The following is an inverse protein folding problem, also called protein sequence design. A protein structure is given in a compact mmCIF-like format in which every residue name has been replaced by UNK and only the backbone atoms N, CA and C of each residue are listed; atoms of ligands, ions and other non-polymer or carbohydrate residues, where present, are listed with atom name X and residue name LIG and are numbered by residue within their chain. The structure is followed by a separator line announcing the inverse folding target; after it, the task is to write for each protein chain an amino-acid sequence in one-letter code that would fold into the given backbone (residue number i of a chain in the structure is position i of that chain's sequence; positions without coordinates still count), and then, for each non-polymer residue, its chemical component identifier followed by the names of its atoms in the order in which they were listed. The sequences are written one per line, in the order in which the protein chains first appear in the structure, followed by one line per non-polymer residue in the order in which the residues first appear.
data_IF_475939047997
#
_entry.id   IF_475939047997
#
_cell.length_a   1.000
_cell.length_b   1.000
_cell.length_c   1.000
_cell.angle_alpha   90.00
_cell.angle_beta   90.00
_cell.angle_gamma   90.00
#
_symmetry.space_group_name_H-M   'P 1'
#
loop_
_entity.id
_entity.type
_entity.pdbx_description
1 polymer ?
#
# COMPACT_ATOMS: atom_id res chain seq x y z
N UNK A 1 25.49 1.98 84.56
CA UNK A 1 24.32 1.57 83.75
C UNK A 1 23.80 2.41 82.87
N UNK A 2 24.38 1.59 81.57
CA UNK A 2 23.99 2.63 80.32
C UNK A 2 22.73 2.25 79.49
N UNK A 3 21.64 2.82 79.34
CA UNK A 3 20.29 2.14 78.83
C UNK A 3 20.80 3.18 77.41
N UNK A 4 20.75 1.86 76.24
CA UNK A 4 20.91 1.64 75.18
C UNK A 4 19.36 2.00 74.40
N UNK A 5 19.48 3.18 73.82
CA UNK A 5 17.98 3.20 73.12
C UNK A 5 18.28 2.79 71.50
N UNK A 6 17.17 1.80 71.33
CA UNK A 6 17.12 1.05 70.11
C UNK A 6 16.29 1.96 69.42
N UNK A 7 16.82 2.69 68.24
CA UNK A 7 15.72 3.64 66.74
C UNK A 7 15.38 2.60 66.14
N UNK A 8 14.08 2.53 65.44
CA UNK A 8 13.70 1.96 64.42
C UNK A 8 13.43 2.95 63.28
N UNK A 9 14.39 2.35 62.51
CA UNK A 9 14.28 2.65 60.92
C UNK A 9 12.80 2.47 60.32
N UNK A 10 12.01 3.02 60.32
CA UNK A 10 10.85 2.38 59.04
C UNK A 10 11.35 2.82 57.95
N UNK A 11 11.41 2.38 57.07
CA UNK A 11 11.82 1.98 55.22
C UNK A 11 10.03 1.74 54.97
N UNK A 12 9.80 2.81 54.80
CA UNK A 12 9.41 3.27 53.64
C UNK A 12 9.25 3.21 52.35
N UNK A 13 9.20 2.07 51.76
CA UNK A 13 8.73 1.29 50.12
C UNK A 13 7.92 1.88 49.45
N UNK A 14 8.34 2.90 48.69
CA UNK A 14 7.49 3.26 47.38
C UNK A 14 7.12 2.27 46.62
N UNK A 15 5.99 2.17 46.10
CA UNK A 15 5.66 1.58 45.16
C UNK A 15 6.30 2.27 43.75
N UNK A 16 7.17 1.94 42.67
CA UNK A 16 7.84 2.08 41.71
C UNK A 16 6.50 1.79 40.61
N UNK A 17 5.30 2.91 40.92
CA UNK A 17 4.52 2.47 39.46
C UNK A 17 5.36 2.84 37.83
N UNK A 18 5.85 1.41 37.40
CA UNK A 18 6.18 1.43 36.28
C UNK A 18 5.16 1.74 35.47
N UNK A 19 4.55 2.40 34.75
CA UNK A 19 4.11 2.64 33.66
C UNK A 19 4.78 2.21 32.18
N UNK A 20 3.89 0.57 32.26
CA UNK A 20 4.39 0.02 30.85
C UNK A 20 3.75 1.43 29.67
N UNK A 21 4.62 2.24 29.28
CA UNK A 21 4.44 2.59 27.78
C UNK A 21 4.13 1.64 27.35
N UNK A 22 3.37 1.26 26.19
CA UNK A 22 3.35 0.30 25.21
C UNK A 22 3.35 1.60 24.18
N UNK A 23 4.78 1.54 23.56
CA UNK A 23 5.33 2.03 22.45
C UNK A 23 4.38 1.50 21.28
N UNK A 24 3.39 2.33 20.71
CA UNK A 24 2.86 1.85 19.64
C UNK A 24 3.57 1.69 18.32
N UNK A 25 3.78 0.34 17.95
CA UNK A 25 5.06 0.09 16.85
C UNK A 25 4.47 0.64 15.73
N UNK A 26 5.39 1.51 16.08
CA UNK A 26 5.48 2.94 14.67
C UNK A 26 5.53 2.22 13.35
N UNK A 27 5.57 0.64 13.31
CA UNK A 27 6.12 0.08 11.91
C UNK A 27 4.39 -0.41 11.22
N UNK A 28 3.68 -0.05 12.61
CA UNK A 28 2.50 -1.08 11.78
C UNK A 28 1.31 0.57 11.39
N UNK A 29 0.65 -0.44 10.25
CA UNK A 29 0.02 0.73 9.26
C UNK A 29 -1.06 -0.70 8.79
N UNK A 30 -2.18 -0.09 9.09
CA UNK A 30 -3.64 -1.02 8.71
C UNK A 30 -3.26 -2.28 9.32
N UNK A 31 -2.59 -2.50 10.17
CA UNK A 31 -2.14 -4.30 10.51
C UNK A 31 -1.16 -5.21 9.70
N UNK A 32 -0.25 -4.59 9.25
CA UNK A 32 0.74 -4.54 8.21
C UNK A 32 2.08 -3.82 8.72
N UNK A 33 2.93 -4.73 9.05
CA UNK A 33 4.84 -4.31 9.44
C UNK A 33 5.09 -3.35 8.09
N UNK A 34 5.30 -2.66 7.59
CA UNK A 34 5.41 -1.86 6.53
C UNK A 34 6.94 -1.55 6.48
N UNK A 35 7.47 -2.02 7.60
CA UNK A 35 9.08 -2.47 7.56
C UNK A 35 9.56 -3.33 6.53
N UNK A 36 8.63 -4.36 6.34
CA UNK A 36 8.78 -5.92 5.86
C UNK A 36 8.42 -5.81 4.41
N UNK A 37 8.81 -6.24 3.24
CA UNK A 37 8.27 -6.31 2.49
C UNK A 37 6.56 -7.25 2.22
N UNK A 38 5.54 -6.93 1.74
CA UNK A 38 4.60 -7.70 2.22
C UNK A 38 3.86 -8.09 0.84
N UNK A 39 2.88 -8.93 0.17
CA UNK A 39 2.42 -9.28 -0.47
C UNK A 39 1.03 -8.59 -1.03
N UNK A 40 1.07 -7.93 -2.34
CA UNK A 40 0.70 -7.12 -3.12
C UNK A 40 -0.38 -7.45 -4.57
N UNK A 41 -1.64 -7.91 -4.31
CA UNK A 41 -2.01 -8.48 -5.44
C UNK A 41 -3.12 -7.51 -5.97
N UNK A 42 -2.91 -7.86 -7.74
CA UNK A 42 -4.02 -6.53 -8.40
C UNK A 42 -4.75 -7.06 -9.08
N UNK A 43 -5.62 -6.95 -8.89
CA UNK A 43 -6.74 -7.89 -9.89
C UNK A 43 -7.40 -6.34 -10.90
N UNK A 44 -7.15 -6.57 -12.03
CA UNK A 44 -7.48 -5.54 -13.45
C UNK A 44 -8.86 -6.37 -13.80
N UNK A 45 -9.95 -5.59 -13.39
CA UNK A 45 -11.20 -6.30 -13.25
C UNK A 45 -12.07 -5.54 -14.58
N UNK A 46 -12.66 -6.37 -15.60
CA UNK A 46 -14.00 -5.64 -16.05
C UNK A 46 -15.22 -6.15 -16.10
N UNK A 47 -16.41 -5.63 -15.75
CA UNK A 47 -17.64 -5.83 -15.54
C UNK A 47 -17.93 -6.58 -16.57
N UNK A 48 -18.68 -8.10 -15.89
CA UNK A 48 -19.68 -8.42 -16.93
C UNK A 48 -20.77 -7.42 -17.74
N UNK A 49 -21.19 -7.78 -19.06
CA UNK A 49 -22.26 -6.77 -19.35
C UNK A 49 -23.77 -7.18 -18.16
N UNK A 50 -23.88 -5.87 -18.31
CA UNK A 50 -25.19 -5.96 -17.60
C UNK A 50 -25.15 -5.67 -15.59
N UNK A 51 -23.84 -5.66 -15.26
CA UNK A 51 -23.97 -6.05 -14.10
C UNK A 51 -23.22 -4.23 -13.90
N UNK A 52 -23.52 -3.88 -13.22
CA UNK A 52 -23.57 -2.48 -11.68
C UNK A 52 -22.07 -2.98 -11.30
N UNK A 53 -21.45 -1.52 -10.89
CA UNK A 53 -20.08 -1.13 -9.97
C UNK A 53 -21.17 -1.62 -8.41
N UNK A 54 -22.18 -1.07 -8.05
CA UNK A 54 -23.18 -1.64 -7.00
C UNK A 54 -22.79 -3.02 -6.54
N UNK A 55 -23.46 -4.26 -7.83
CA UNK A 55 -23.78 -4.87 -7.23
C UNK A 55 -22.51 -5.91 -6.82
N UNK A 56 -21.11 -5.53 -7.85
CA UNK A 56 -20.17 -6.06 -7.81
C UNK A 56 -19.36 -5.49 -6.14
N UNK A 57 -19.72 -4.13 -6.36
CA UNK A 57 -19.25 -3.69 -4.52
C UNK A 57 -20.15 -4.65 -3.49
N UNK A 58 -21.58 -5.01 -3.58
CA UNK A 58 -22.23 -6.18 -2.56
C UNK A 58 -21.55 -7.08 -2.28
N UNK A 59 -21.01 -7.87 -3.35
CA UNK A 59 -19.97 -8.65 -3.48
C UNK A 59 -18.61 -8.70 -2.37
N UNK A 60 -17.97 -7.61 -2.94
CA UNK A 60 -16.57 -7.21 -2.09
C UNK A 60 -17.00 -7.06 -0.46
N UNK A 61 -18.13 -6.70 -0.28
CA UNK A 61 -18.35 -6.60 0.58
C UNK A 61 -18.63 -7.99 1.86
N UNK A 62 -19.47 -8.90 1.23
CA UNK A 62 -19.63 -10.31 1.34
C UNK A 62 -18.12 -11.07 1.84
N UNK A 63 -17.42 -11.01 0.87
CA UNK A 63 -15.86 -11.37 0.43
C UNK A 63 -15.16 -10.66 1.78
N UNK A 64 -15.46 -9.48 2.11
CA UNK A 64 -14.59 -8.85 3.31
C UNK A 64 -15.21 -9.52 4.67
N UNK A 65 -16.28 -9.42 4.94
CA UNK A 65 -16.93 -9.93 6.21
C UNK A 65 -16.66 -11.34 6.19
N UNK A 66 -16.59 -12.35 4.72
CA UNK A 66 -15.90 -13.66 5.04
C UNK A 66 -13.92 -13.76 5.23
N UNK A 67 -13.43 -12.62 4.87
CA UNK A 67 -12.44 -12.81 5.42
C UNK A 67 -11.88 -12.27 7.13
N UNK A 68 -12.60 -11.42 7.23
CA UNK A 68 -12.76 -10.94 8.72
C UNK A 68 -13.02 -12.40 9.69
N UNK A 69 -14.35 -12.82 9.33
CA UNK A 69 -14.84 -14.49 9.68
C UNK A 69 -12.97 -15.27 9.63
N UNK A 70 -12.64 -15.74 8.92
CA UNK A 70 -11.33 -16.22 8.84
C UNK A 70 -10.06 -15.77 9.51
N UNK A 71 -9.84 -14.68 9.66
CA UNK A 71 -8.96 -14.16 9.98
C UNK A 71 -8.01 -13.57 8.67
N UNK A 72 -8.43 -13.63 7.55
CA UNK A 72 -7.66 -13.82 6.55
C UNK A 72 -7.79 -12.13 5.59
N UNK A 73 -8.55 -11.28 6.58
CA UNK A 73 -8.59 -9.83 5.88
C UNK A 73 -7.14 -8.96 5.51
N UNK A 74 -7.53 -8.02 4.50
CA UNK A 74 -6.31 -7.25 3.52
C UNK A 74 -6.83 -6.17 3.55
N UNK A 75 -5.83 -5.13 3.46
CA UNK A 75 -5.86 -3.89 3.26
C UNK A 75 -6.13 -4.14 1.86
N UNK A 76 -7.47 -3.87 1.40
CA UNK A 76 -8.66 -3.77 0.81
C UNK A 76 -9.00 -2.29 0.01
N UNK A 77 -7.97 -2.08 -1.44
CA UNK A 77 -8.43 -0.69 -2.00
C UNK A 77 -8.40 -0.55 -3.60
N UNK A 78 -9.60 0.41 -4.12
CA UNK A 78 -10.29 -0.08 -5.63
C UNK A 78 -9.54 1.82 -6.30
N UNK A 79 -9.11 1.73 -7.56
CA UNK A 79 -8.66 2.59 -8.43
C UNK A 79 -9.09 2.68 -9.24
N UNK A 80 -9.74 3.90 -10.26
CA UNK A 80 -9.93 3.96 -10.95
C UNK A 80 -9.01 5.21 -12.17
N UNK A 81 -8.77 4.70 -13.20
CA UNK A 81 -7.91 5.82 -14.21
C UNK A 81 -8.67 7.33 -14.31
N UNK A 82 -7.63 8.18 -13.69
CA UNK A 82 -8.13 9.80 -14.33
C UNK A 82 -7.33 10.07 -14.99
N UNK A 83 -5.49 10.61 -15.28
CA UNK A 83 -4.71 10.33 -16.21
C UNK A 83 -3.99 9.07 -16.35
N UNK A 84 -4.60 8.80 -17.44
CA UNK A 84 -3.64 6.94 -18.35
C UNK A 84 -2.88 7.58 -19.28
N UNK A 85 -1.81 6.42 -19.81
CA UNK A 85 -1.38 6.22 -21.03
C UNK A 85 -2.23 5.94 -22.38
N UNK A 86 -3.78 5.49 -21.74
CA UNK A 86 -4.89 5.00 -22.73
C UNK A 86 -5.22 6.44 -23.92
N UNK A 87 -5.22 5.81 -24.89
CA UNK A 87 -5.94 6.95 -25.67
C UNK A 87 -7.41 6.36 -26.11
N UNK A 88 -8.06 6.93 -27.04
CA UNK A 88 -9.20 6.22 -27.51
C UNK A 88 -9.49 5.41 -28.40
N UNK A 89 -7.53 5.48 -29.45
CA UNK A 89 -7.70 4.39 -30.25
C UNK A 89 -7.16 3.19 -29.67
N UNK A 90 -6.93 3.33 -28.08
CA UNK A 90 -6.06 1.98 -27.21
C UNK A 90 -6.64 2.10 -25.55
N UNK A 91 -8.27 1.89 -25.55
CA UNK A 91 -8.65 2.14 -24.34
C UNK A 91 -8.04 1.12 -23.22
N UNK A 92 -8.56 1.88 -21.70
CA UNK A 92 -8.31 1.00 -21.02
C UNK A 92 -8.96 -0.29 -20.73
N UNK A 93 -8.13 -1.46 -20.52
CA UNK A 93 -8.83 -2.86 -21.02
C UNK A 93 -10.10 -3.00 -19.76
N UNK A 94 -9.45 -2.14 -18.80
CA UNK A 94 -10.38 -2.40 -17.42
C UNK A 94 -11.18 -1.23 -16.88
N UNK A 95 -11.96 -1.80 -15.88
CA UNK A 95 -13.40 -0.50 -15.53
C UNK A 95 -12.42 -0.14 -14.37
N UNK A 96 -11.64 -1.08 -13.43
CA UNK A 96 -10.98 -0.48 -12.46
C UNK A 96 -9.92 -1.27 -12.12
N UNK A 97 -9.01 -1.27 -10.74
CA UNK A 97 -8.17 -1.98 -10.65
C UNK A 97 -8.72 -2.15 -8.89
N UNK A 98 -7.96 -3.57 -7.93
CA UNK A 98 -8.63 -3.36 -7.03
C UNK A 98 -6.67 -4.28 -6.70
N UNK A 99 -6.88 -3.39 -5.31
CA UNK A 99 -5.74 -4.24 -4.86
C UNK A 99 -5.81 -4.52 -3.38
N UNK A 100 -4.87 -5.63 -2.86
CA UNK A 100 -5.44 -6.58 -2.05
C UNK A 100 -4.07 -6.86 -1.34
N UNK A 101 -3.51 -5.87 -0.54
CA UNK A 101 -2.26 -6.05 0.52
C UNK A 101 -2.21 -6.55 1.38
N UNK A 102 -1.65 -7.81 2.17
CA UNK A 102 -1.31 -8.77 3.50
C UNK A 102 0.02 -8.97 3.42
N UNK A 103 0.38 -9.75 4.46
CA UNK A 103 1.69 -10.15 5.34
C UNK A 103 1.49 -11.68 4.26
N UNK A 104 2.52 -12.58 3.64
CA UNK A 104 2.76 -13.61 2.64
C UNK A 104 1.74 -14.56 3.61
N UNK A 105 2.02 -14.85 5.05
CA UNK A 105 1.36 -16.44 5.78
C UNK A 105 -0.81 -16.11 5.66
N UNK A 106 -0.59 -14.68 6.07
CA UNK A 106 -2.00 -14.72 5.97
C UNK A 106 -3.07 -14.58 4.63
N UNK A 107 -1.59 -13.88 3.42
CA UNK A 107 -1.93 -14.12 1.91
C UNK A 107 -2.36 -15.90 1.42
N UNK A 108 -1.12 -16.68 1.95
CA UNK A 108 -1.51 -18.12 2.01
C UNK A 108 -2.44 -18.59 2.14
N UNK A 109 -2.82 -18.25 3.59
CA UNK A 109 -3.76 -19.12 4.19
C UNK A 109 -5.36 -18.43 3.27
N UNK A 110 -5.07 -17.13 3.20
CA UNK A 110 -6.40 -16.57 2.13
C UNK A 110 -7.02 -17.35 1.34
N UNK A 111 -5.97 -17.95 0.06
CA UNK A 111 -6.03 -18.33 -1.09
C UNK A 111 -6.27 -20.02 -1.13
N UNK A 112 -5.69 -20.67 0.25
CA UNK A 112 -6.14 -21.78 0.37
C UNK A 112 -7.36 -22.16 0.52
N UNK A 113 -8.00 -21.20 1.97
CA UNK A 113 -9.29 -20.53 2.03
C UNK A 113 -10.46 -21.01 0.67
N UNK A 114 -9.85 -19.86 0.08
CA UNK A 114 -10.64 -19.45 -1.29
C UNK A 114 -11.06 -20.32 -2.27
N UNK A 115 -9.85 -21.48 -2.00
CA UNK A 115 -10.02 -22.33 -3.27
C UNK A 115 -11.14 -23.59 -2.75
N UNK A 116 -10.44 -23.51 -1.28
CA UNK A 116 -11.10 -25.61 -1.08
C UNK A 116 -11.77 -25.17 -0.02
N UNK A 117 -12.48 -24.69 0.81
CA UNK A 117 -13.36 -23.81 1.60
C UNK A 117 -14.62 -24.01 0.63
N UNK A 118 -16.35 -24.18 0.91
CA UNK A 118 -17.71 -24.15 0.80
C UNK A 118 -17.89 -22.39 0.40
N UNK A 119 -17.49 -21.87 1.31
CA UNK A 119 -17.57 -20.70 1.30
C UNK A 119 -16.62 -19.78 0.43
N UNK A 120 -15.85 -19.96 0.40
CA UNK A 120 -14.71 -19.29 -0.33
C UNK A 120 -14.85 -19.63 -2.15
N UNK A 121 -15.04 -20.99 -2.04
CA UNK A 121 -15.58 -21.65 -3.80
C UNK A 121 -16.91 -20.80 -4.11
N UNK A 122 -17.65 -20.47 -3.05
CA UNK A 122 -19.24 -20.28 -3.40
C UNK A 122 -18.91 -18.31 -3.98
N UNK A 123 -17.84 -17.70 -2.67
CA UNK A 123 -17.75 -16.55 -3.08
C UNK A 123 -16.84 -16.27 -4.53
N UNK A 124 -16.05 -16.66 -4.81
CA UNK A 124 -15.78 -17.30 -5.86
C UNK A 124 -15.94 -17.35 -7.31
N UNK A 125 -16.85 -18.39 -6.92
CA UNK A 125 -18.09 -18.60 -8.14
C UNK A 125 -19.24 -17.17 -8.53
N UNK A 126 -19.55 -16.76 -8.01
CA UNK A 126 -20.15 -15.21 -7.51
C UNK A 126 -19.26 -14.25 -7.86
N UNK A 127 -18.09 -14.05 -7.67
CA UNK A 127 -17.18 -13.22 -8.37
C UNK A 127 -16.78 -13.37 -9.71
N UNK A 128 -16.76 -14.67 -10.29
CA UNK A 128 -16.56 -14.73 -12.07
C UNK A 128 -17.79 -14.18 -12.66
N UNK A 129 -19.25 -14.66 -11.77
CA UNK A 129 -20.48 -14.19 -13.04
C UNK A 129 -20.10 -12.10 -12.81
N UNK A 130 -19.59 -11.75 -11.61
CA UNK A 130 -19.49 -10.65 -11.88
C UNK A 130 -18.67 -9.55 -12.70
N UNK A 131 -17.60 -10.26 -12.51
CA UNK A 131 -16.76 -9.68 -13.43
C UNK A 131 -15.40 -10.68 -13.85
N UNK A 132 -14.40 -10.41 -14.89
CA UNK A 132 -13.35 -10.94 -15.56
C UNK A 132 -12.36 -9.98 -14.81
N UNK A 133 -11.02 -10.70 -14.26
CA UNK A 133 -10.21 -10.06 -13.64
C UNK A 133 -8.96 -10.71 -14.03
N UNK A 134 -7.98 -9.75 -14.92
CA UNK A 134 -6.48 -10.34 -14.44
C UNK A 134 -5.85 -10.06 -13.45
N UNK A 135 -5.91 -11.31 -12.50
CA UNK A 135 -5.29 -11.17 -11.08
C UNK A 135 -3.74 -11.67 -11.14
N UNK A 136 -2.94 -10.66 -10.92
CA UNK A 136 -1.51 -10.51 -10.68
C UNK A 136 -0.93 -10.22 -9.43
N UNK A 137 0.60 -10.81 -8.81
CA UNK A 137 1.16 -10.78 -7.77
C UNK A 137 2.47 -10.15 -7.58
N UNK A 138 2.55 -9.67 -6.79
CA UNK A 138 3.84 -8.59 -6.69
C UNK A 138 4.51 -8.23 -4.84
N UNK A 139 5.61 -8.04 -5.09
CA UNK A 139 6.31 -7.68 -3.74
C UNK A 139 6.04 -6.40 -3.81
N UNK A 140 5.83 -5.85 -2.49
CA UNK A 140 5.42 -4.73 -2.02
C UNK A 140 6.49 -3.97 -0.88
N UNK A 141 7.05 -2.91 -1.04
CA UNK A 141 8.23 -2.48 0.05
C UNK A 141 7.31 -1.04 0.28
N UNK A 142 7.19 -0.39 1.53
CA UNK A 142 6.71 1.27 1.46
C UNK A 142 8.37 1.86 2.05
N UNK A 143 8.95 2.70 1.40
CA UNK A 143 9.57 3.92 1.62
C UNK A 143 9.42 4.77 2.58
N UNK A 144 8.44 5.43 2.24
CA UNK A 144 7.98 6.50 2.97
C UNK A 144 6.41 6.29 2.81
N UNK A 145 5.89 6.60 4.55
CA UNK A 145 4.35 6.75 5.20
C UNK A 145 4.47 7.84 5.63
N UNK A 146 3.31 8.61 5.53
CA UNK A 146 2.80 9.31 6.67
C UNK A 146 1.60 9.27 7.01
N UNK A 147 1.72 7.98 8.51
CA UNK A 147 0.69 7.51 8.59
C UNK A 147 -0.76 8.24 9.23
N UNK A 148 -0.82 9.21 9.86
CA UNK A 148 -1.70 9.69 10.41
C UNK A 148 -2.45 10.35 9.15
N UNK A 149 -1.80 10.78 7.75
CA UNK A 149 -2.55 11.58 7.05
C UNK A 149 -3.29 9.93 5.85
N UNK A 150 -2.39 9.02 5.35
CA UNK A 150 -2.62 7.79 5.39
C UNK A 150 -4.06 7.33 5.73
N UNK A 151 -3.98 7.08 7.34
CA UNK A 151 -5.20 6.54 8.17
C UNK A 151 -6.81 8.05 7.83
N UNK A 152 -6.28 9.06 7.54
CA UNK A 152 -7.15 10.29 7.70
C UNK A 152 -8.72 10.03 7.33
N UNK A 153 -8.02 9.47 5.69
CA UNK A 153 -9.41 9.59 4.48
C UNK A 153 -9.23 8.40 3.69
N UNK A 154 -10.04 7.87 3.30
CA UNK A 154 -10.47 6.87 2.09
C UNK A 154 -10.33 6.96 1.24
N UNK A 155 -10.60 8.54 0.45
CA UNK A 155 -10.15 9.22 -1.04
C UNK A 155 -8.79 9.52 -0.37
N UNK A 156 -8.04 9.21 -2.02
CA UNK A 156 -6.78 9.72 -2.48
C UNK A 156 -6.34 9.19 -3.54
N UNK A 157 -5.17 10.23 -3.92
CA UNK A 157 -4.96 10.41 -5.51
C UNK A 157 -3.69 9.48 -5.52
N UNK A 158 -3.62 8.32 -6.26
CA UNK A 158 -2.49 7.66 -6.59
C UNK A 158 -1.70 7.59 -7.71
N UNK A 159 -0.47 8.02 -7.88
CA UNK A 159 0.28 7.57 -8.94
C UNK A 159 0.82 5.99 -9.07
N UNK A 160 1.24 5.97 -10.70
CA UNK A 160 2.00 4.63 -11.43
C UNK A 160 2.79 4.66 -11.94
N UNK A 161 4.13 4.38 -11.90
CA UNK A 161 5.15 4.92 -12.97
C UNK A 161 6.06 3.91 -13.20
N UNK A 162 5.71 3.06 -13.89
CA UNK A 162 6.78 1.68 -14.34
C UNK A 162 7.96 2.25 -15.02
N UNK A 163 8.94 1.52 -13.87
CA UNK A 163 10.32 1.71 -14.65
C UNK A 163 11.38 0.26 -15.13
N UNK A 164 12.34 0.24 -15.33
CA UNK A 164 13.22 -0.66 -15.86
C UNK A 164 14.45 -0.12 -15.13
N UNK A 165 15.10 -1.37 -14.77
CA UNK A 165 16.56 0.03 -13.69
C UNK A 165 17.94 -0.44 -14.22
N UNK A 166 18.56 0.04 -14.63
CA UNK A 166 19.73 0.50 -15.25
C UNK A 166 21.01 0.16 -14.78
N UNK A 167 20.46 0.05 -13.13
CA UNK A 167 21.79 -0.89 -12.22
C UNK A 167 21.31 -1.92 -11.57
N UNK A 168 22.07 -2.34 -10.29
CA UNK A 168 22.21 -3.42 -9.76
C UNK A 168 20.92 -2.85 -8.71
N UNK A 169 20.20 -3.68 -7.45
CA UNK A 169 18.70 -3.86 -6.76
C UNK A 169 20.00 -2.98 -5.40
N UNK A 170 20.60 -3.12 -5.28
CA UNK A 170 21.36 -2.50 -3.93
C UNK A 170 21.73 -1.17 -4.47
N UNK A 171 22.19 -0.44 -5.77
CA UNK A 171 22.15 0.88 -5.84
C UNK A 171 21.23 1.68 -6.01
N UNK A 172 20.38 0.93 -6.52
CA UNK A 172 18.87 1.61 -6.72
C UNK A 172 18.21 1.97 -5.51
N UNK A 173 17.71 0.82 -4.08
CA UNK A 173 17.89 0.99 -3.22
C UNK A 173 18.63 2.01 -2.27
N UNK A 174 20.01 2.19 -2.54
CA UNK A 174 20.22 3.17 -1.71
C UNK A 174 20.21 4.56 -2.13
N UNK A 175 19.76 4.69 -3.45
CA UNK A 175 19.46 5.77 -3.83
C UNK A 175 17.88 5.96 -3.61
N UNK A 176 17.35 5.35 -3.29
CA UNK A 176 15.63 5.50 -2.62
C UNK A 176 15.95 5.88 -1.61
N UNK A 177 16.69 5.43 -0.58
CA UNK A 177 16.98 5.99 0.37
C UNK A 177 17.18 7.32 0.83
N UNK A 178 18.14 7.52 0.04
CA UNK A 178 18.64 9.13 -0.40
C UNK A 178 17.08 10.12 -0.80
N UNK A 179 16.20 9.80 -1.76
CA UNK A 179 14.72 10.22 -1.65
C UNK A 179 14.20 10.34 -0.33
N UNK A 180 14.01 9.31 0.13
CA UNK A 180 13.50 9.39 1.65
C UNK A 180 13.86 10.16 2.92
N UNK A 181 15.42 10.33 2.90
CA UNK A 181 15.82 11.46 3.66
C UNK A 181 15.18 12.78 3.09
N UNK A 182 15.58 13.00 1.74
CA UNK A 182 15.16 14.35 1.30
C UNK A 182 13.44 14.69 1.72
N UNK A 183 12.43 13.60 1.29
CA UNK A 183 11.41 13.97 1.44
C UNK A 183 11.39 14.15 2.90
N UNK A 184 11.52 13.73 4.05
CA UNK A 184 12.08 14.08 5.21
C UNK A 184 12.35 15.51 5.54
N UNK A 185 13.33 15.84 4.80
CA UNK A 185 13.05 17.34 5.17
C UNK A 185 12.56 18.29 4.49
N UNK A 186 11.58 17.66 3.28
CA UNK A 186 11.15 18.63 2.20
C UNK A 186 10.14 18.21 1.95
N UNK A 187 9.09 17.37 2.68
CA UNK A 187 7.83 17.05 2.50
C UNK A 187 6.83 18.28 1.38
N UNK A 188 6.82 16.95 0.01
CA UNK A 188 6.12 17.62 -1.32
C UNK A 188 4.66 17.45 -1.38
N UNK A 189 3.90 16.77 -0.67
CA UNK A 189 2.75 17.07 -0.36
C UNK A 189 2.16 15.36 -0.37
N UNK A 190 3.03 14.64 -0.89
CA UNK A 190 3.11 12.93 -0.98
C UNK A 190 3.01 12.41 0.52
N UNK A 191 1.88 11.75 0.89
CA UNK A 191 1.65 11.06 1.97
C UNK A 191 2.41 9.45 1.79
N UNK A 192 2.18 8.96 1.14
CA UNK A 192 2.63 7.78 0.37
C UNK A 192 3.79 7.35 -0.36
N UNK A 193 4.86 6.34 -0.25
CA UNK A 193 5.59 6.07 -1.45
C UNK A 193 6.04 4.78 -1.28
N UNK A 194 5.62 3.99 -2.20
CA UNK A 194 6.51 2.62 -2.12
C UNK A 194 7.14 2.19 -3.67
N UNK A 195 7.99 0.98 -3.22
CA UNK A 195 8.05 0.19 -5.06
C UNK A 195 7.43 -1.39 -4.60
N UNK A 196 6.76 -1.29 -6.08
CA UNK A 196 6.22 -2.24 -6.12
C UNK A 196 6.52 -3.55 -7.37
N UNK A 197 7.18 -4.90 -7.02
CA UNK A 197 8.02 -5.66 -7.79
C UNK A 197 7.31 -6.85 -8.39
N UNK A 198 6.64 -6.56 -9.44
CA UNK A 198 5.93 -7.83 -10.15
C UNK A 198 6.21 -9.27 -10.15
N UNK A 199 5.70 -10.29 -9.62
CA UNK A 199 6.29 -11.51 -9.86
C UNK A 199 5.34 -12.54 -10.65
N UNK A 200 4.46 -13.31 -9.72
CA UNK A 200 3.02 -14.09 -10.47
C UNK A 200 2.12 -13.55 -11.47
N UNK A 201 1.66 -14.06 -12.34
CA UNK A 201 0.95 -13.60 -13.77
C UNK A 201 1.36 -12.54 -14.36
N UNK A 202 2.58 -11.76 -13.82
CA UNK A 202 3.10 -10.42 -14.33
C UNK A 202 3.77 -10.74 -15.72
N UNK A 203 3.52 -11.21 -16.37
CA UNK A 203 4.34 -11.20 -17.88
C UNK A 203 3.74 -10.09 -18.49
N UNK A 204 4.79 -9.22 -19.10
CA UNK A 204 3.94 -8.25 -20.25
C UNK A 204 3.90 -7.42 -19.39
N UNK A 205 4.16 -7.01 -18.53
CA UNK A 205 4.37 -5.47 -17.49
C UNK A 205 5.14 -4.62 -18.01
N UNK A 206 4.44 -3.46 -17.80
CA UNK A 206 5.19 -2.28 -18.57
C UNK A 206 6.61 -1.82 -17.91
N UNK A 207 6.91 -2.31 -16.96
CA UNK A 207 8.51 -2.33 -16.37
C UNK A 207 8.99 -3.52 -15.31
N UNK A 208 9.81 -3.60 -14.85
CA UNK A 208 10.27 -4.46 -13.94
C UNK A 208 9.72 -3.95 -12.53
N UNK A 209 9.77 -2.87 -12.02
CA UNK A 209 8.96 -2.72 -10.89
C UNK A 209 8.70 -0.94 -11.04
N UNK A 210 7.36 -0.63 -10.25
CA UNK A 210 6.79 0.54 -10.42
C UNK A 210 6.87 1.32 -8.98
N UNK A 211 7.17 2.62 -8.85
CA UNK A 211 6.97 3.58 -8.21
C UNK A 211 5.43 3.74 -8.14
N UNK A 212 4.53 4.02 -6.63
CA UNK A 212 3.34 4.16 -6.18
C UNK A 212 3.82 5.28 -5.12
N UNK A 213 3.20 6.91 -5.69
CA UNK A 213 3.35 7.37 -4.92
C UNK A 213 1.74 7.90 -4.40
N UNK A 214 1.53 8.23 -3.40
CA UNK A 214 -0.14 8.24 -2.44
C UNK A 214 0.07 10.20 -2.44
N UNK A 215 -1.36 11.07 -2.91
CA UNK A 215 -1.66 12.08 -2.53
C UNK A 215 -3.01 12.50 -1.59
N UNK A 216 -2.51 13.10 -0.88
CA UNK A 216 -4.08 13.05 -0.16
C UNK A 216 -5.43 13.59 -0.95
N UNK A 217 -5.02 15.04 -1.53
CA UNK A 217 -5.76 15.77 -2.43
C UNK A 217 -4.93 16.16 -4.45
N UNK A 218 -6.03 16.43 -5.05
CA UNK A 218 -5.11 17.01 -6.56
C UNK A 218 -4.55 18.16 -6.32
N UNK A 219 -4.81 19.14 -4.89
CA UNK A 219 -4.03 19.76 -4.39
C UNK A 219 -2.46 20.17 -4.33
N UNK A 220 -2.32 19.16 -3.47
CA UNK A 220 -1.06 18.25 -3.21
C UNK A 220 -0.35 17.65 -4.12
N UNK A 221 -1.23 16.43 -5.08
CA UNK A 221 -0.41 16.43 -6.55
C UNK A 221 0.11 17.57 -7.05
N UNK A 222 -0.67 18.32 -7.53
CA UNK A 222 -0.28 19.49 -8.27
C UNK A 222 1.19 20.44 -7.85
N UNK A 223 0.90 20.34 -6.29
CA UNK A 223 2.07 21.14 -5.69
C UNK A 223 3.81 20.44 -6.13
N UNK A 224 3.61 19.00 -6.17
CA UNK A 224 4.41 18.18 -6.44
C UNK A 224 4.41 18.91 -7.71
N UNK A 225 3.68 18.64 -8.64
CA UNK A 225 3.95 19.48 -10.02
C UNK A 225 4.89 20.41 -10.48
N UNK A 226 4.24 21.07 -9.55
CA UNK A 226 4.79 22.75 -9.80
C UNK A 226 6.58 22.60 -9.13
N UNK A 227 6.73 22.17 -8.04
CA UNK A 227 7.76 21.77 -7.89
C UNK A 227 8.67 20.99 -8.21
N UNK A 228 8.47 20.16 -9.33
CA UNK A 228 9.47 19.42 -10.38
C UNK A 228 9.32 20.80 -11.42
N UNK A 229 8.48 21.12 -12.14
CA UNK A 229 8.19 22.31 -13.08
C UNK A 229 9.71 23.27 -12.87
N UNK A 230 9.66 23.59 -11.38
CA UNK A 230 10.76 24.92 -11.31
C UNK A 230 11.78 24.38 -10.62
N UNK A 231 12.31 23.00 -10.67
CA UNK A 231 13.40 22.78 -10.56
C UNK A 231 13.88 21.26 -10.31
N UNK A 232 12.69 20.64 -9.76
CA UNK A 232 12.86 18.99 -9.45
C UNK A 232 13.23 18.38 -10.54
N UNK A 233 12.92 18.72 -11.30
CA UNK A 233 13.29 18.11 -13.02
C UNK A 233 14.38 17.52 -13.05
N UNK A 234 15.36 17.86 -12.15
CA UNK A 234 17.07 17.35 -12.45
C UNK A 234 17.25 16.70 -12.08
N UNK A 235 16.59 16.10 -10.42
CA UNK A 235 16.83 14.91 -9.92
C UNK A 235 15.93 14.36 -10.61
N UNK A 236 14.42 14.01 -11.38
CA UNK A 236 14.05 13.09 -11.69
C UNK A 236 14.83 12.76 -13.27
N UNK A 237 15.43 13.61 -13.65
CA UNK A 237 16.39 13.55 -15.09
C UNK A 237 17.88 13.13 -14.79
N UNK A 238 17.98 13.35 -13.63
CA UNK A 238 19.24 12.31 -13.13
C UNK A 238 18.93 10.98 -13.28
N UNK A 239 17.62 10.92 -12.42
CA UNK A 239 17.50 9.37 -11.69
C UNK A 239 17.12 8.76 -13.15
N UNK A 240 16.40 9.29 -13.89
CA UNK A 240 15.96 8.45 -15.41
C UNK A 240 17.18 8.30 -16.24
N UNK A 241 18.22 9.17 -16.49
CA UNK A 241 19.48 8.63 -16.72
C UNK A 241 20.78 8.00 -16.16
N UNK A 242 20.43 7.62 -14.99
CA UNK A 242 21.81 6.89 -13.86
C UNK A 242 21.18 5.43 -13.55
N UNK A 243 19.79 5.95 -13.15
CA UNK A 243 19.33 4.47 -12.30
C UNK A 243 18.09 3.78 -12.71
N UNK A 244 16.94 4.21 -13.61
CA UNK A 244 16.32 3.69 -13.83
C UNK A 244 15.72 4.69 -15.21
N UNK A 245 14.58 3.71 -16.24
CA UNK A 245 14.02 4.18 -17.70
C UNK A 245 12.85 4.06 -16.68
N UNK A 246 12.17 4.97 -17.02
CA UNK A 246 10.50 5.15 -16.74
C UNK A 246 9.29 5.86 -17.34
N UNK A 247 7.93 4.85 -17.33
CA UNK A 247 7.32 5.48 -18.46
C UNK A 247 6.58 6.24 -18.31
N UNK A 248 6.70 7.49 -17.40
CA UNK A 248 5.94 8.27 -17.18
C UNK A 248 4.75 8.06 -16.07
N UNK A 249 4.03 8.89 -15.63
CA UNK A 249 3.50 8.70 -14.41
C UNK A 249 2.09 8.76 -14.81
N UNK A 250 0.94 7.57 -14.40
CA UNK A 250 -0.61 7.48 -14.54
C UNK A 250 -0.67 8.16 -12.86
N UNK A 251 -1.93 8.89 -12.98
CA UNK A 251 -3.03 8.68 -12.09
C UNK A 251 -4.22 8.19 -11.84
N UNK A 252 -4.94 7.60 -10.97
CA UNK A 252 -5.63 7.00 -10.53
C UNK A 252 -5.87 7.69 -9.30
N UNK A 253 -8.06 7.93 -8.90
CA UNK A 253 -8.96 8.22 -7.92
C UNK A 253 -8.54 6.60 -7.13
N UNK A 254 -8.17 6.57 -6.13
CA UNK A 254 -8.32 5.11 -4.88
C UNK A 254 -9.06 5.90 -4.04
N UNK A 255 -9.92 4.81 -3.81
CA UNK A 255 -11.11 4.38 -2.36
C UNK A 255 -10.10 3.07 -1.57
N UNK A 256 -10.04 3.85 -0.21
CA UNK A 256 -9.71 2.61 0.58
C UNK A 256 -11.26 1.57 1.06
N UNK A 257 -11.64 0.28 0.85
CA UNK A 257 -12.98 -0.35 0.94
C UNK A 257 -12.57 -0.64 2.21
N UNK A 258 -11.23 -1.40 2.47
CA UNK A 258 -11.12 -1.85 4.08
C UNK A 258 -9.80 -1.85 4.69
N UNK A 259 -9.77 -1.38 6.27
CA UNK A 259 -8.41 -1.17 6.29
C UNK A 259 -8.72 -2.39 7.61
N UNK A 260 -7.96 -3.45 8.05
CA UNK A 260 -7.85 -4.83 8.74
C UNK A 260 -7.47 -3.98 10.44
#
# INVERSE_FOLDING_TARGET
MQCLKSAWRVMMILPILTSSFVLADDHMLNGMNVQQPFNLQANLCKLNPGVSLEDYHAMVEDYLAWAETNDVDPVFVRQFPLFSHQTLQRPWPYDFVEFLASDYERWGKSWDLWLTSKSGMALNERWQELAVCDVKQAHSQVLYANREALESDDERYVTWNWCTPKVGFEQLSQKHAQYVAELTNNPTGMIGWAVVFPHTGAANMPGEFAHLAVYPDMESFMTRRKSEATGGWRGQREYEQNYADCTGEQLNIETVLHRP
#
